data_IF_898952351766
#
_entry.id   IF_898952351766
#
_cell.length_a   1.000
_cell.length_b   1.000
_cell.length_c   1.000
_cell.angle_alpha   90.00
_cell.angle_beta   90.00
_cell.angle_gamma   90.00
#
_symmetry.space_group_name_H-M   'P 1'
#
loop_
_entity.id
_entity.type
_entity.pdbx_description
1 polymer ?
#
# COMPACT_ATOMS: atom_id res chain seq x y z
N UNK A 1 -10.84 -2.45 -14.50
CA UNK A 1 -11.67 -3.56 -14.62
C UNK A 1 -13.00 -3.36 -15.90
N UNK A 2 -13.73 -2.41 -15.47
CA UNK A 2 -14.60 -1.94 -16.30
C UNK A 2 -14.28 -2.31 -17.69
N UNK A 3 -13.32 -2.26 -18.33
CA UNK A 3 -13.05 -2.38 -20.26
C UNK A 3 -12.37 -4.04 -20.10
N UNK A 4 -12.48 -4.98 -19.10
CA UNK A 4 -11.85 -6.10 -19.08
C UNK A 4 -12.67 -6.94 -20.43
N UNK A 5 -12.29 -7.75 -21.00
CA UNK A 5 -12.72 -8.23 -21.93
C UNK A 5 -13.91 -9.46 -21.67
N UNK A 6 -13.43 -10.24 -20.53
CA UNK A 6 -13.79 -11.21 -20.22
C UNK A 6 -15.38 -10.37 -19.27
N UNK A 7 -15.49 -9.27 -18.85
CA UNK A 7 -16.80 -8.92 -18.10
C UNK A 7 -17.48 -8.10 -18.95
N UNK A 8 -17.06 -7.41 -20.29
CA UNK A 8 -17.47 -7.24 -21.62
C UNK A 8 -19.38 -8.00 -21.92
N UNK A 9 -20.02 -7.48 -21.96
CA UNK A 9 -21.33 -8.43 -22.59
C UNK A 9 -21.37 -10.02 -21.79
N UNK A 10 -20.92 -9.97 -20.58
CA UNK A 10 -21.10 -11.31 -19.60
C UNK A 10 -22.32 -11.37 -18.65
N UNK A 11 -22.77 -12.39 -18.67
CA UNK A 11 -23.75 -12.59 -17.70
C UNK A 11 -23.04 -13.21 -16.20
N UNK A 12 -23.29 -12.53 -15.06
CA UNK A 12 -22.44 -13.00 -13.95
C UNK A 12 -23.52 -13.46 -12.83
N UNK A 13 -24.13 -14.66 -12.98
CA UNK A 13 -25.36 -15.32 -11.98
C UNK A 13 -24.67 -15.42 -10.42
N UNK A 14 -23.54 -15.19 -9.92
CA UNK A 14 -23.00 -15.22 -8.51
C UNK A 14 -21.69 -14.26 -8.75
N UNK A 15 -21.57 -13.88 -7.75
CA UNK A 15 -20.47 -13.22 -7.40
C UNK A 15 -19.54 -13.30 -6.16
N UNK A 16 -18.45 -13.76 -5.85
CA UNK A 16 -17.73 -14.14 -4.88
C UNK A 16 -16.87 -12.41 -4.48
N UNK A 17 -17.41 -11.74 -3.62
CA UNK A 17 -16.93 -10.45 -3.28
C UNK A 17 -15.93 -10.51 -2.35
N UNK A 18 -15.05 -10.01 -2.61
CA UNK A 18 -13.85 -9.60 -1.53
C UNK A 18 -14.48 -8.07 -0.96
N UNK A 19 -15.05 -8.28 0.43
CA UNK A 19 -15.60 -7.26 1.22
C UNK A 19 -14.79 -6.97 2.67
N UNK A 20 -13.38 -6.79 2.42
CA UNK A 20 -12.64 -6.09 3.32
C UNK A 20 -13.16 -4.85 3.60
N UNK A 21 -13.26 -4.15 2.83
CA UNK A 21 -13.74 -2.80 3.23
C UNK A 21 -14.77 -2.45 2.45
N UNK A 22 -15.72 -3.46 2.57
CA UNK A 22 -17.47 -3.01 2.63
C UNK A 22 -18.37 -1.74 3.46
N UNK A 23 -17.59 -0.76 3.94
CA UNK A 23 -17.89 -0.03 4.76
C UNK A 23 -17.95 1.39 4.08
N UNK A 24 -18.93 2.18 3.93
CA UNK A 24 -19.18 3.60 3.57
C UNK A 24 -17.68 5.27 4.25
N UNK A 25 -17.14 4.11 5.28
CA UNK A 25 -16.17 4.86 6.00
C UNK A 25 -14.78 4.86 5.35
N UNK A 26 -14.74 3.78 4.22
CA UNK A 26 -13.40 3.42 3.68
C UNK A 26 -13.48 4.29 2.13
N UNK A 27 -12.94 5.37 1.98
CA UNK A 27 -12.76 5.86 1.08
C UNK A 27 -11.17 6.04 0.78
N UNK A 28 -10.60 5.55 0.03
CA UNK A 28 -9.41 5.75 -0.25
C UNK A 28 -8.80 6.63 -1.38
N UNK A 29 -7.43 7.88 -1.03
CA UNK A 29 -6.89 8.10 -2.04
C UNK A 29 -6.46 7.33 -3.23
N UNK A 30 -6.31 7.57 -4.27
CA UNK A 30 -6.29 6.86 -5.52
C UNK A 30 -4.78 6.47 -5.05
N UNK A 31 -4.20 5.77 -6.23
CA UNK A 31 -2.73 4.79 -5.80
C UNK A 31 -1.60 5.95 -6.13
N UNK A 32 -1.85 6.61 -7.22
CA UNK A 32 -1.26 7.77 -8.02
C UNK A 32 -0.85 8.74 -6.95
N UNK A 33 -2.13 9.42 -6.46
CA UNK A 33 -1.61 10.17 -5.44
C UNK A 33 -0.95 9.77 -4.07
N UNK A 34 -0.92 8.66 -3.79
CA UNK A 34 -0.50 8.28 -2.41
C UNK A 34 0.94 8.41 -2.72
N UNK A 35 1.47 7.37 -4.34
CA UNK A 35 2.41 7.44 -4.83
C UNK A 35 3.51 8.92 -5.18
N UNK A 36 2.34 9.66 -5.55
CA UNK A 36 3.03 10.91 -5.58
C UNK A 36 3.63 12.03 -4.24
N UNK A 37 2.84 11.83 -3.38
CA UNK A 37 2.29 12.23 -1.97
C UNK A 37 4.10 11.52 -1.34
N UNK A 38 4.68 10.49 -1.36
CA UNK A 38 5.37 9.33 -0.48
C UNK A 38 6.91 9.47 -1.58
N UNK A 39 6.84 10.11 -2.61
CA UNK A 39 8.11 10.37 -3.63
C UNK A 39 8.37 12.00 -3.44
N UNK A 40 7.08 13.01 -2.93
CA UNK A 40 7.13 14.55 -2.37
C UNK A 40 8.15 14.30 -1.04
N UNK A 41 7.39 13.88 -0.75
CA UNK A 41 8.02 13.83 1.63
C UNK A 41 9.19 13.25 1.56
N UNK A 42 9.97 11.59 0.05
CA UNK A 42 10.97 11.74 0.64
C UNK A 42 11.97 12.56 -0.12
N UNK A 43 11.60 13.25 -1.34
CA UNK A 43 12.55 14.49 -1.76
C UNK A 43 12.66 15.62 -1.00
N UNK A 44 11.68 16.03 -0.08
CA UNK A 44 11.63 17.48 0.88
C UNK A 44 12.42 16.77 1.74
N UNK A 45 12.46 15.47 2.38
CA UNK A 45 13.00 14.81 3.68
C UNK A 45 14.91 14.52 3.36
N UNK A 46 14.72 14.39 2.07
CA UNK A 46 16.23 14.16 1.57
C UNK A 46 17.03 15.58 1.55
N UNK A 47 15.91 16.67 1.17
CA UNK A 47 16.73 17.99 0.77
C UNK A 47 17.24 18.69 2.23
N UNK A 48 16.20 18.36 3.29
CA UNK A 48 16.40 19.04 4.51
C UNK A 48 17.96 18.07 5.52
N UNK A 49 17.76 16.67 5.20
CA UNK A 49 18.63 15.96 5.91
C UNK A 49 19.18 14.61 4.53
N UNK A 50 19.80 14.49 4.23
CA UNK A 50 20.95 14.15 3.04
C UNK A 50 21.31 12.89 3.32
N UNK A 51 21.65 12.98 4.57
CA UNK A 51 22.13 11.37 5.35
C UNK A 51 20.88 10.78 5.66
N UNK A 52 20.26 10.41 5.14
CA UNK A 52 18.98 9.88 5.56
C UNK A 52 18.90 8.63 4.82
N UNK A 53 18.38 7.44 5.54
CA UNK A 53 18.26 5.96 5.01
C UNK A 53 16.45 5.99 4.55
N UNK A 54 15.84 6.00 3.93
CA UNK A 54 14.88 5.60 3.35
C UNK A 54 14.23 4.03 3.34
N UNK A 55 13.21 3.99 4.20
CA UNK A 55 12.51 2.11 4.15
C UNK A 55 11.47 2.21 3.75
N UNK A 56 10.68 1.33 3.53
CA UNK A 56 9.66 0.78 2.69
C UNK A 56 9.33 -0.48 2.96
N UNK A 57 8.40 -0.43 4.13
CA UNK A 57 7.29 -1.48 5.00
C UNK A 57 6.47 -2.55 3.50
N UNK A 58 7.17 -4.02 3.06
CA UNK A 58 5.94 -4.46 2.66
C UNK A 58 6.06 -5.99 3.15
N UNK A 59 4.95 -6.53 2.92
CA UNK A 59 4.56 -8.21 3.38
C UNK A 59 5.64 -9.27 2.95
N UNK A 60 5.05 -10.51 2.17
CA UNK A 60 6.17 -10.89 1.21
C UNK A 60 5.84 -10.57 -0.34
N UNK A 61 4.57 -10.17 -0.95
CA UNK A 61 4.33 -9.63 -1.96
C UNK A 61 2.88 -8.77 -1.94
N UNK A 62 3.27 -7.49 -2.98
CA UNK A 62 2.61 -6.17 -2.42
C UNK A 62 3.02 -5.34 -2.58
N UNK A 63 2.42 -4.16 -2.69
CA UNK A 63 3.32 -2.60 -2.34
C UNK A 63 4.58 -2.13 -3.27
N UNK A 64 4.65 -2.98 -4.30
CA UNK A 64 5.81 -2.84 -5.07
C UNK A 64 6.09 -1.45 -5.82
N UNK A 65 4.55 -0.97 -6.30
CA UNK A 65 4.78 0.15 -6.96
C UNK A 65 5.13 1.38 -5.89
N UNK A 66 5.33 1.24 -4.44
CA UNK A 66 5.63 2.38 -3.40
C UNK A 66 7.06 2.45 -3.60
N UNK A 67 7.84 1.66 -3.56
CA UNK A 67 9.02 1.52 -3.45
C UNK A 67 9.73 1.94 -5.05
N UNK A 68 8.86 1.30 -5.77
CA UNK A 68 9.70 1.43 -7.64
C UNK A 68 9.22 2.93 -7.75
N UNK A 69 7.95 3.53 -7.23
CA UNK A 69 8.09 4.96 -7.46
C UNK A 69 8.96 5.59 -6.66
N UNK A 70 9.59 5.72 -5.53
CA UNK A 70 10.77 6.62 -5.06
C UNK A 70 11.82 5.88 -5.98
N UNK A 71 12.17 4.70 -6.09
CA UNK A 71 13.21 4.84 -6.99
C UNK A 71 13.76 4.99 -7.97
N UNK A 72 12.81 5.08 -8.83
CA UNK A 72 12.74 5.44 -10.32
C UNK A 72 12.61 6.90 -10.12
N UNK A 73 12.22 7.44 -9.16
CA UNK A 73 12.43 9.40 -8.94
C UNK A 73 13.78 9.88 -8.27
N UNK A 74 14.10 8.87 -7.76
CA UNK A 74 15.36 9.49 -7.01
C UNK A 74 16.75 8.79 -8.29
N UNK A 75 16.64 8.33 -9.12
CA UNK A 75 17.36 7.14 -10.01
C UNK A 75 18.12 6.23 -9.10
N UNK A 76 17.72 5.57 -8.02
CA UNK A 76 18.72 4.71 -7.34
C UNK A 76 17.83 3.00 -7.41
N UNK A 77 18.78 2.28 -7.14
CA UNK A 77 18.61 0.72 -6.79
C UNK A 77 17.45 0.57 -5.43
N UNK A 78 17.08 -0.77 -5.02
CA UNK A 78 16.41 -0.94 -4.23
C UNK A 78 17.03 -1.86 -3.42
N UNK A 79 17.54 -1.68 -1.88
CA UNK A 79 17.79 -2.84 -1.40
C UNK A 79 16.67 -3.82 -0.80
N UNK A 80 16.80 -4.92 -0.99
CA UNK A 80 16.12 -5.97 -0.27
C UNK A 80 16.59 -7.56 -0.09
N UNK A 81 16.46 -7.98 1.61
CA UNK A 81 17.39 -9.37 1.67
C UNK A 81 16.93 -10.24 0.54
N UNK A 82 17.95 -11.76 0.53
CA UNK A 82 17.82 -12.64 -0.33
C UNK A 82 16.32 -13.35 -0.12
N UNK A 83 15.79 -13.42 1.00
CA UNK A 83 14.70 -13.75 1.23
C UNK A 83 13.83 -13.32 0.02
N UNK A 84 13.42 -11.95 -0.04
CA UNK A 84 12.62 -11.17 -0.63
C UNK A 84 13.07 -10.93 -2.20
N UNK A 85 14.27 -11.03 -2.14
CA UNK A 85 14.82 -10.96 -3.68
C UNK A 85 14.13 -12.08 -4.45
N UNK A 86 14.31 -13.02 -3.89
CA UNK A 86 13.90 -14.03 -4.67
C UNK A 86 12.36 -14.40 -4.96
N UNK A 87 11.41 -13.77 -4.25
CA UNK A 87 10.08 -13.69 -4.34
C UNK A 87 10.13 -12.22 -5.53
N UNK A 88 10.58 -11.61 -5.48
CA UNK A 88 10.51 -10.43 -6.85
C UNK A 88 11.17 -11.00 -8.17
N UNK A 89 12.18 -11.85 -7.71
CA UNK A 89 12.35 -11.99 -9.01
C UNK A 89 11.69 -13.16 -9.49
N UNK A 90 10.61 -13.90 -9.18
CA UNK A 90 9.91 -14.85 -9.88
C UNK A 90 8.46 -14.48 -10.44
N UNK A 91 8.18 -12.41 -10.25
CA UNK A 91 7.71 -12.09 -11.27
C UNK A 91 7.83 -12.02 -12.45
N UNK A 92 9.11 -12.22 -12.87
CA UNK A 92 9.33 -11.92 -14.22
C UNK A 92 9.21 -10.44 -14.35
N UNK A 93 8.79 -9.30 -13.70
CA UNK A 93 9.00 -8.19 -14.45
C UNK A 93 10.40 -7.40 -13.89
N UNK A 94 10.74 -6.87 -15.55
CA UNK A 94 11.52 -6.49 -15.70
C UNK A 94 12.06 -4.90 -14.86
N UNK A 95 11.05 -3.85 -14.42
CA UNK A 95 11.63 -3.40 -13.79
C UNK A 95 11.87 -3.22 -11.90
N UNK A 96 11.27 -4.25 -11.50
CA UNK A 96 11.60 -4.78 -10.37
C UNK A 96 13.04 -5.48 -10.74
N UNK A 97 13.55 -6.28 -11.29
CA UNK A 97 14.86 -6.96 -11.10
C UNK A 97 15.79 -6.39 -11.45
N UNK A 98 15.40 -5.37 -12.43
CA UNK A 98 16.76 -4.50 -12.68
C UNK A 98 17.11 -3.39 -11.84
N UNK A 99 16.27 -2.80 -10.85
CA UNK A 99 16.62 -2.05 -9.98
C UNK A 99 16.71 -2.85 -8.58
N UNK A 100 16.95 -4.07 -8.54
CA UNK A 100 17.43 -4.66 -7.01
C UNK A 100 18.58 -4.74 -6.79
N UNK A 101 19.30 -3.75 -5.48
CA UNK A 101 20.48 -4.27 -4.48
C UNK A 101 20.70 -5.54 -4.05
N UNK A 102 21.70 -5.94 -4.25
CA UNK A 102 21.99 -7.39 -3.27
C UNK A 102 22.82 -6.35 -2.09
N UNK A 103 23.27 -5.47 -2.33
CA UNK A 103 24.23 -4.58 -1.25
C UNK A 103 23.55 -3.34 -0.73
N UNK A 104 23.35 -3.59 0.88
CA UNK A 104 22.51 -2.49 1.51
C UNK A 104 23.34 -1.29 1.60
N UNK A 105 24.66 -1.33 1.54
CA UNK A 105 25.62 0.44 1.52
C UNK A 105 25.69 0.81 0.09
N UNK A 106 25.16 0.09 -0.77
CA UNK A 106 25.01 0.84 -2.34
C UNK A 106 23.94 1.70 -2.45
N UNK A 107 22.81 1.17 -1.31
CA UNK A 107 21.39 2.16 -2.05
C UNK A 107 20.89 2.65 -0.71
N UNK A 108 20.08 4.08 -0.68
CA UNK A 108 19.98 4.65 0.56
C UNK A 108 18.38 4.13 0.67
N UNK A 109 17.65 2.93 -0.06
CA UNK A 109 16.35 2.81 -0.33
C UNK A 109 15.87 1.49 0.38
N UNK A 110 15.83 0.62 1.32
CA UNK A 110 15.45 -0.64 1.50
C UNK A 110 14.22 -0.87 1.88
N UNK A 111 13.74 -2.10 1.94
CA UNK A 111 12.63 -2.63 1.91
C UNK A 111 12.79 -3.75 2.85
N UNK A 112 11.96 -3.48 3.94
CA UNK A 112 11.83 -3.91 5.36
C UNK A 112 10.67 -4.75 5.22
N UNK A 113 10.04 -5.99 6.02
CA UNK A 113 8.99 -6.68 6.60
C UNK A 113 7.87 -5.80 7.32
N UNK A 114 6.94 -5.92 7.61
CA UNK A 114 6.41 -4.36 8.03
C UNK A 114 6.18 -5.00 9.15
N UNK A 115 6.37 -6.12 10.09
CA UNK A 115 7.41 -6.18 11.24
C UNK A 115 7.99 -5.31 11.88
N UNK A 116 8.92 -5.13 10.94
CA UNK A 116 10.51 -4.46 11.45
C UNK A 116 10.17 -2.97 11.22
N UNK A 117 9.19 -2.15 11.04
CA UNK A 117 8.78 -0.79 10.93
C UNK A 117 7.87 -0.24 11.70
N UNK A 118 9.38 -0.68 13.43
CA UNK A 118 8.82 -0.06 14.79
C UNK A 118 10.09 0.92 15.13
N UNK A 119 9.73 1.67 15.79
CA UNK A 119 11.09 2.70 15.99
C UNK A 119 12.06 1.99 16.72
N UNK A 120 12.09 1.17 17.60
CA UNK A 120 13.17 0.20 17.81
C UNK A 120 14.12 -0.68 16.82
N UNK A 121 13.08 -1.54 16.03
CA UNK A 121 13.60 -1.91 15.26
C UNK A 121 14.54 -1.31 14.07
N UNK A 122 13.79 0.14 13.74
CA UNK A 122 14.67 0.33 12.64
C UNK A 122 15.86 1.16 13.46
N UNK A 123 15.95 2.01 14.36
CA UNK A 123 17.35 2.14 15.20
C UNK A 123 18.42 1.24 15.08
N UNK A 124 18.11 -0.11 15.38
CA UNK A 124 18.86 -1.28 15.24
C UNK A 124 19.40 -1.33 13.84
N UNK A 125 18.38 -1.38 12.80
CA UNK A 125 19.15 -1.33 11.48
C UNK A 125 19.66 0.03 11.54
N UNK A 126 19.20 0.91 11.45
CA UNK A 126 19.98 2.05 11.27
C UNK A 126 21.81 2.33 11.61
N UNK A 127 21.59 1.68 12.98
CA UNK A 127 23.08 1.11 13.55
C UNK A 127 23.97 0.84 12.63
N UNK A 128 23.05 -0.62 11.89
CA UNK A 128 24.71 -1.04 10.77
C UNK A 128 25.01 -0.32 9.95
N UNK A 129 24.11 0.79 9.20
CA UNK A 129 24.64 2.11 8.43
C UNK A 129 24.96 3.20 8.66
N UNK A 130 25.28 3.44 10.35
CA UNK A 130 25.47 4.63 10.92
C UNK A 130 26.34 5.77 9.97
N UNK A 131 28.11 5.44 9.65
CA UNK A 131 29.06 5.71 8.91
C UNK A 131 27.94 6.12 7.71
N UNK A 132 27.13 5.63 7.19
CA UNK A 132 26.49 6.53 5.68
C UNK A 132 24.81 7.15 6.24
N UNK A 133 24.62 6.55 7.00
CA UNK A 133 23.21 7.54 7.34
C UNK A 133 22.81 8.01 8.68
N UNK A 134 22.44 8.98 9.02
CA UNK A 134 21.73 9.93 10.63
C UNK A 134 21.05 9.93 10.91
N UNK A 135 19.48 9.38 9.63
CA UNK A 135 18.22 9.26 10.08
C UNK A 135 17.94 8.07 9.51
N UNK A 136 16.07 7.63 9.87
CA UNK A 136 15.29 7.16 9.11
C UNK A 136 14.39 7.81 8.75
N UNK A 137 14.06 7.54 7.38
CA UNK A 137 12.66 7.60 6.86
C UNK A 137 11.74 6.66 6.63
N UNK A 138 10.59 6.39 6.87
CA UNK A 138 9.94 4.86 7.13
C UNK A 138 8.59 5.24 6.52
N UNK A 139 8.35 4.24 5.35
CA UNK A 139 7.27 4.03 4.98
C UNK A 139 6.04 2.81 5.55
N UNK A 140 5.05 2.90 6.02
CA UNK A 140 4.24 2.09 6.55
C UNK A 140 2.62 2.20 5.32
N UNK A 141 3.30 1.52 4.01
CA UNK A 141 2.16 1.44 3.28
C UNK A 141 0.76 0.56 3.52
N UNK A 142 -0.15 1.35 3.94
CA UNK A 142 -1.28 0.37 4.65
C UNK A 142 -2.77 0.89 4.45
N UNK A 143 -4.11 0.52 3.90
CA UNK A 143 -5.28 0.99 3.62
C UNK A 143 -5.62 0.92 5.49
N UNK A 144 -5.07 0.38 6.09
CA UNK A 144 -5.74 0.37 7.48
C UNK A 144 -4.97 1.96 8.25
N UNK A 145 -4.57 2.74 7.57
CA UNK A 145 -3.52 3.72 8.03
C UNK A 145 -4.44 4.92 7.61
N UNK A 146 -5.82 4.69 6.74
CA UNK A 146 -6.31 5.58 6.69
C UNK A 146 -7.48 5.99 7.67
N UNK A 147 -8.00 6.97 7.31
CA UNK A 147 -8.95 7.46 8.27
C UNK A 147 -9.49 9.00 7.87
N UNK A 148 -11.02 8.87 8.42
CA UNK A 148 -11.73 9.81 7.42
C UNK A 148 -11.54 11.24 7.56
N UNK A 149 -10.64 11.85 8.62
CA UNK A 149 -10.25 13.10 8.87
C UNK A 149 -9.05 13.17 8.09
N UNK A 150 -8.41 12.00 7.27
CA UNK A 150 -6.70 12.49 6.32
C UNK A 150 -7.60 12.48 5.36
N UNK A 151 -8.50 11.15 4.86
CA UNK A 151 -10.05 11.52 3.21
C UNK A 151 -8.77 11.57 2.26
N UNK A 152 -8.83 12.51 1.35
CA UNK A 152 -8.10 12.86 0.56
C UNK A 152 -6.57 13.75 0.78
N UNK A 153 -7.23 14.19 2.15
CA UNK A 153 -6.03 15.42 2.03
C UNK A 153 -5.14 14.78 2.76
N UNK A 154 -3.51 13.99 2.10
CA UNK A 154 -2.88 12.97 2.59
C UNK A 154 -1.96 13.95 3.33
N UNK A 155 -1.72 15.54 2.84
CA UNK A 155 -0.70 16.37 4.05
C UNK A 155 -1.29 16.46 5.11
N UNK A 156 -2.59 16.00 5.76
CA UNK A 156 -2.82 15.46 7.17
C UNK A 156 -2.24 14.67 7.61
N UNK A 157 -1.35 13.88 6.95
CA UNK A 157 -0.94 12.31 7.51
C UNK A 157 0.09 13.29 8.46
N UNK A 158 0.26 12.82 10.03
CA UNK A 158 1.43 13.01 11.07
C UNK A 158 2.33 11.96 11.22
N UNK A 159 3.64 11.90 10.94
CA UNK A 159 4.46 10.78 11.10
C UNK A 159 4.94 10.76 12.60
N UNK A 160 5.21 9.35 13.14
CA UNK A 160 5.50 9.17 14.50
C UNK A 160 7.03 9.29 14.32
N UNK A 161 7.67 10.26 14.89
CA UNK A 161 8.56 11.03 15.29
C UNK A 161 9.54 10.61 16.30
N UNK A 162 10.63 10.10 16.81
CA UNK A 162 10.89 9.87 17.78
C UNK A 162 12.88 9.69 17.13
N UNK A 163 13.02 10.77 17.56
CA UNK A 163 14.23 10.91 17.61
C UNK A 163 15.15 11.41 16.29
N UNK A 164 15.75 10.18 15.74
CA UNK A 164 16.26 10.26 14.32
C UNK A 164 15.37 9.72 12.95
N UNK A 165 14.35 8.99 13.77
CA UNK A 165 13.20 8.03 13.44
C UNK A 165 11.67 8.54 13.13
N UNK A 166 11.92 8.86 11.90
CA UNK A 166 10.54 9.26 11.40
C UNK A 166 9.49 8.18 10.77
N UNK A 167 7.96 7.74 10.83
CA UNK A 167 7.26 6.79 10.11
C UNK A 167 6.61 7.81 9.87
N UNK A 168 5.88 7.63 8.36
CA UNK A 168 4.37 7.63 8.02
C UNK A 168 3.98 6.23 8.02
N UNK A 169 2.46 6.60 8.01
CA UNK A 169 1.71 5.28 7.99
C UNK A 169 1.02 5.72 6.42
N UNK A 170 1.14 5.50 5.54
CA UNK A 170 0.02 5.96 4.30
C UNK A 170 -0.71 5.14 3.47
N UNK A 171 -1.78 5.66 3.37
CA UNK A 171 -2.95 5.03 2.70
C UNK A 171 -3.17 4.15 1.53
N UNK A 172 -2.11 3.62 1.34
CA UNK A 172 -1.99 2.25 0.13
C UNK A 172 -2.89 1.51 0.13
N UNK A 173 -3.63 1.27 -0.30
CA UNK A 173 -4.89 0.16 -0.30
C UNK A 173 -4.38 -0.91 -1.18
N UNK A 174 -4.81 -2.37 -1.54
CA UNK A 174 -4.87 -2.91 -2.67
C UNK A 174 -6.52 -3.52 -2.48
N UNK A 175 -6.65 -3.44 -1.90
CA UNK A 175 -8.33 -3.62 -1.49
C UNK A 175 -8.98 -2.24 -1.86
N UNK A 176 -10.31 -2.71 -2.90
CA UNK A 176 -10.87 -1.76 -3.07
C UNK A 176 -11.95 -0.80 -2.05
N UNK A 177 -11.73 0.18 -2.16
CA UNK A 177 -12.86 1.36 -1.13
C UNK A 177 -13.68 0.55 -1.82
N UNK A 178 -14.81 1.40 -0.78
CA UNK A 178 -16.49 1.17 -0.54
C UNK A 178 -17.14 1.59 -1.82
N UNK A 179 -16.44 2.95 -2.57
CA UNK A 179 -16.92 3.46 -3.61
C UNK A 179 -16.59 2.58 -4.90
N UNK A 180 -15.44 2.22 -4.90
CA UNK A 180 -14.89 1.17 -6.11
C UNK A 180 -15.68 0.05 -5.57
N UNK A 181 -16.09 -0.69 -4.72
CA UNK A 181 -16.87 -1.82 -4.53
C UNK A 181 -18.39 -1.81 -5.78
N UNK A 182 -18.65 -0.84 -4.54
CA UNK A 182 -20.78 -0.23 -5.36
C UNK A 182 -20.66 0.25 -6.59
N UNK A 183 -19.77 0.55 -7.42
CA UNK A 183 -19.13 0.80 -8.91
C UNK A 183 -19.10 -0.59 -9.75
N UNK A 184 -18.51 -0.74 -9.09
CA UNK A 184 -18.27 -2.49 -9.40
C UNK A 184 -19.52 -3.54 -9.65
N UNK A 185 -20.20 -3.72 -8.79
CA UNK A 185 -21.21 -4.55 -8.44
C UNK A 185 -22.45 -4.01 -9.41
N UNK A 186 -22.39 -2.49 -9.60
CA UNK A 186 -23.40 -1.69 -10.28
C UNK A 186 -23.24 -1.57 -11.72
N UNK A 187 -22.02 -2.05 -12.13
CA UNK A 187 -21.37 -2.08 -13.31
C UNK A 187 -21.59 -3.98 -13.64
N UNK A 188 -21.34 -4.97 -12.75
CA UNK A 188 -21.43 -6.51 -13.39
C UNK A 188 -22.99 -6.66 -13.28
N UNK A 189 -23.52 -6.08 -12.19
CA UNK A 189 -25.08 -6.48 -11.85
C UNK A 189 -25.45 -8.11 -11.35
N UNK A 190 -24.67 -8.86 -10.61
CA UNK A 190 -24.97 -9.90 -10.26
C UNK A 190 -26.10 -10.10 -9.69
N UNK A 191 -26.62 -11.67 -10.04
CA UNK A 191 -27.98 -12.53 -9.07
C UNK A 191 -28.08 -12.29 -7.98
N UNK A 192 -26.68 -12.90 -7.55
CA UNK A 192 -26.44 -12.90 -6.54
C UNK A 192 -24.77 -12.94 -5.75
N UNK A 193 -24.79 -11.72 -4.54
CA UNK A 193 -23.55 -11.72 -3.88
C UNK A 193 -23.09 -12.95 -2.65
N UNK A 194 -21.84 -13.08 -2.88
CA UNK A 194 -21.57 -14.20 -1.74
C UNK A 194 -20.51 -12.97 -0.80
N UNK A 195 -20.48 -12.31 0.18
CA UNK A 195 -19.27 -11.90 0.86
C UNK A 195 -17.90 -13.20 1.84
N UNK A 196 -16.81 -12.68 1.02
CA UNK A 196 -15.69 -13.91 1.47
C UNK A 196 -15.18 -13.04 2.85
N UNK A 197 -15.44 -11.96 3.57
CA UNK A 197 -14.63 -11.23 4.45
C UNK A 197 -15.50 -10.99 4.98
N UNK A 198 -15.06 -11.03 6.44
CA UNK A 198 -15.73 -9.84 7.74
C UNK A 198 -17.52 -10.88 7.86
N UNK A 199 -17.19 -12.34 7.67
CA UNK A 199 -18.77 -13.30 7.17
C UNK A 199 -18.52 -13.96 9.02
N UNK A 200 -17.64 -13.92 10.07
CA UNK A 200 -18.28 -13.89 11.25
C UNK A 200 -18.98 -13.70 12.04
N UNK A 201 -19.24 -12.69 12.01
CA UNK A 201 -20.48 -11.54 12.61
C UNK A 201 -21.56 -11.66 12.13
N UNK A 202 -22.89 -12.05 12.50
CA UNK A 202 -24.43 -11.69 12.32
C UNK A 202 -24.40 -9.85 11.99
N UNK A 203 -24.41 -9.51 12.19
CA UNK A 203 -24.16 -7.84 12.48
C UNK A 203 -23.86 -7.60 10.75
N UNK A 204 -22.19 -8.17 11.03
CA UNK A 204 -21.54 -7.53 9.74
C UNK A 204 -22.30 -7.93 8.29
N UNK A 205 -22.36 -9.49 8.62
CA UNK A 205 -23.27 -9.88 7.47
C UNK A 205 -24.24 -9.33 6.88
N UNK A 206 -25.08 -8.89 8.14
CA UNK A 206 -26.39 -8.01 7.39
C UNK A 206 -26.66 -7.01 7.25
N UNK A 207 -25.34 -6.01 8.04
CA UNK A 207 -25.17 -4.59 7.02
C UNK A 207 -24.18 -4.17 5.00
N UNK A 208 -23.52 -5.89 5.31
CA UNK A 208 -23.53 -6.03 4.16
C UNK A 208 -24.23 -6.58 3.13
N UNK A 209 -24.93 -7.23 3.35
CA UNK A 209 -26.43 -7.63 3.07
C UNK A 209 -27.24 -6.66 2.34
N UNK A 210 -27.49 -5.31 3.48
CA UNK A 210 -28.27 -4.25 3.41
C UNK A 210 -27.52 -3.56 2.04
N UNK A 211 -26.28 -3.14 2.13
CA UNK A 211 -25.94 -2.39 0.84
C UNK A 211 -25.71 -3.23 -0.45
N UNK A 212 -25.75 -4.42 -0.24
CA UNK A 212 -25.79 -4.87 -1.71
C UNK A 212 -26.70 -4.75 -2.35
N UNK A 213 -28.06 -5.13 -1.35
CA UNK A 213 -29.84 -4.44 -1.70
C UNK A 213 -29.71 -2.93 -2.13
N UNK A 214 -29.35 -2.27 -1.73
CA UNK A 214 -29.04 -1.07 -2.15
C UNK A 214 -28.93 -0.83 -3.67
N UNK A 215 -27.44 -1.44 -3.58
CA UNK A 215 -26.12 -1.18 -4.42
C UNK A 215 -27.25 -1.64 -6.52
N UNK A 216 -27.89 -3.01 -5.90
CA UNK A 216 -29.00 -3.15 -6.77
C UNK A 216 -30.04 -2.83 -7.09
N UNK A 217 -30.50 -2.11 -6.50
CA UNK A 217 -32.13 -1.47 -6.44
C UNK A 217 -32.05 -0.69 -8.21
N UNK A 218 -32.96 -0.85 -8.50
CA UNK A 218 -33.06 -0.23 -9.99
C UNK A 218 -33.64 1.29 -10.00
#
# INVERSE_FOLDING_TARGET
MQTHPLLLNQRVHVLYLDTTYCNPRYRFPSKEDVLSYVVRITKEFLRKQPRTLIVVGSYSIGKECVYLAIAKALGIKIFANASRRRILQSFGWDDISKNLSTDGKATCLHVLPMSSLRVERLDEHLKVYREQYGAVLAFRPTGWTYSEKIGEHLDLIKPIVKGKITIYGVPYSEHSSFTELREFVQFLRPDKIIPTVNISNAGSREKMQSCFREWLRR
#
